data_IF_379184507652
#
_entry.id   IF_379184507652
#
_cell.length_a   1.000
_cell.length_b   1.000
_cell.length_c   1.000
_cell.angle_alpha   90.00
_cell.angle_beta   90.00
_cell.angle_gamma   90.00
#
_symmetry.space_group_name_H-M   'P 1'
#
loop_
_entity.id
_entity.type
_entity.pdbx_description
1 polymer ?
#
# COMPACT_ATOMS: atom_id res chain seq x y z
N UNK A 1 -17.61 -41.50 44.69
CA UNK A 1 -16.75 -40.61 43.25
C UNK A 1 -17.68 -39.90 42.41
N UNK A 2 -18.03 -38.48 42.53
CA UNK A 2 -18.45 -37.84 41.46
C UNK A 2 -17.59 -37.42 40.56
N UNK A 3 -17.97 -37.51 38.84
CA UNK A 3 -16.93 -36.83 37.87
C UNK A 3 -16.71 -35.45 37.70
N UNK A 4 -15.60 -35.31 37.27
CA UNK A 4 -15.36 -33.96 36.97
C UNK A 4 -16.28 -33.09 36.27
N UNK A 5 -16.35 -31.86 36.76
CA UNK A 5 -17.51 -31.03 35.97
C UNK A 5 -16.56 -30.78 34.71
N UNK A 6 -17.23 -30.31 33.36
CA UNK A 6 -16.84 -29.96 32.45
C UNK A 6 -17.22 -28.72 32.57
N UNK A 7 -16.00 -27.48 32.59
CA UNK A 7 -16.05 -26.35 32.52
C UNK A 7 -16.55 -25.66 31.27
N UNK A 8 -17.73 -25.26 31.19
CA UNK A 8 -17.90 -24.73 29.58
C UNK A 8 -17.47 -23.32 29.79
N UNK A 9 -15.91 -23.19 29.38
CA UNK A 9 -15.56 -21.87 29.40
C UNK A 9 -16.15 -20.96 28.12
N UNK A 10 -16.87 -19.92 28.29
CA UNK A 10 -17.81 -19.42 27.81
C UNK A 10 -16.65 -17.94 27.03
N UNK A 11 -16.01 -18.35 25.61
CA UNK A 11 -15.11 -17.55 24.59
C UNK A 11 -15.90 -16.04 24.73
N UNK A 12 -15.72 -15.12 25.27
CA UNK A 12 -16.80 -13.68 25.58
C UNK A 12 -16.03 -12.93 24.39
N UNK A 13 -16.17 -13.03 23.36
CA UNK A 13 -16.03 -11.97 21.54
C UNK A 13 -15.30 -10.82 22.42
N UNK A 14 -13.81 -10.89 22.29
CA UNK A 14 -13.84 -9.52 22.80
C UNK A 14 -14.07 -8.21 21.71
N UNK A 15 -15.01 -7.45 22.20
CA UNK A 15 -14.81 -6.02 21.37
C UNK A 15 -14.16 -5.50 20.50
N UNK A 16 -13.51 -6.38 19.78
CA UNK A 16 -12.27 -5.46 19.04
C UNK A 16 -12.79 -4.21 18.22
N UNK A 17 -12.31 -2.91 18.96
CA UNK A 17 -12.62 -1.47 18.44
C UNK A 17 -11.97 -1.02 17.21
N UNK A 18 -12.57 -0.92 16.57
CA UNK A 18 -12.51 0.12 15.37
C UNK A 18 -10.98 0.44 15.47
N UNK A 19 -10.25 0.49 14.64
CA UNK A 19 -8.64 1.38 14.77
C UNK A 19 -8.82 2.48 13.78
N UNK A 20 -8.62 3.78 14.04
CA UNK A 20 -8.52 4.52 13.07
C UNK A 20 -6.99 5.26 12.91
N UNK A 21 -6.58 5.69 11.77
CA UNK A 21 -5.25 5.85 11.86
C UNK A 21 -5.34 7.39 11.33
N UNK A 22 -4.42 8.39 11.86
CA UNK A 22 -4.22 9.29 11.23
C UNK A 22 -3.75 9.17 10.08
N UNK A 23 -4.12 10.01 9.51
CA UNK A 23 -3.30 10.07 7.99
C UNK A 23 -2.71 11.55 7.28
N UNK A 24 -1.06 11.55 6.88
CA UNK A 24 -0.86 13.03 6.40
C UNK A 24 -1.20 12.21 4.89
N UNK A 25 -1.16 13.15 3.72
CA UNK A 25 -0.40 12.46 2.20
C UNK A 25 0.26 13.76 1.79
N UNK A 26 1.14 14.09 1.35
CA UNK A 26 2.34 14.44 0.62
C UNK A 26 2.34 14.00 -0.31
N UNK A 27 2.07 15.35 -1.21
CA UNK A 27 2.42 15.01 -2.84
C UNK A 27 3.73 15.97 -2.99
N UNK A 28 4.71 15.04 -3.57
CA UNK A 28 6.05 16.06 -3.83
C UNK A 28 6.56 16.04 -5.20
N UNK A 29 5.72 16.93 -6.05
CA UNK A 29 6.06 16.77 -7.13
C UNK A 29 7.18 17.48 -7.85
N UNK A 30 7.79 16.88 -8.92
CA UNK A 30 8.75 17.90 -9.84
C UNK A 30 8.59 18.60 -10.33
N UNK A 31 7.25 19.21 -10.69
CA UNK A 31 6.49 20.15 -11.04
C UNK A 31 5.32 20.48 -11.14
N UNK A 32 4.40 21.82 -11.34
CA UNK A 32 3.36 22.04 -11.05
C UNK A 32 2.29 21.10 -12.01
N UNK A 33 2.89 20.69 -13.01
CA UNK A 33 1.93 20.01 -13.99
C UNK A 33 1.38 18.69 -13.41
N UNK A 34 1.99 18.15 -12.44
CA UNK A 34 1.91 16.62 -11.69
C UNK A 34 1.07 17.21 -10.43
N UNK A 35 1.18 18.46 -10.24
CA UNK A 35 0.14 19.13 -8.63
C UNK A 35 -1.47 18.71 -9.53
N UNK A 36 -1.16 20.36 -10.57
CA UNK A 36 -2.86 20.21 -11.29
C UNK A 36 -3.54 18.96 -11.66
N UNK A 37 -2.35 18.00 -12.33
CA UNK A 37 -2.95 16.58 -12.20
C UNK A 37 -4.12 15.51 -11.58
N UNK A 38 -3.09 15.81 -10.27
CA UNK A 38 -3.58 14.57 -9.15
C UNK A 38 -4.43 15.62 -8.54
N UNK A 39 -4.62 17.10 -8.55
CA UNK A 39 -5.90 17.75 -7.83
C UNK A 39 -6.65 18.34 -8.57
N UNK A 40 -6.90 17.98 -10.08
CA UNK A 40 -7.67 18.21 -10.75
C UNK A 40 -9.16 17.16 -10.07
N UNK A 41 -10.34 18.03 -9.29
CA UNK A 41 -11.27 17.69 -9.44
C UNK A 41 -12.55 17.47 -10.47
N UNK A 42 -12.33 17.44 -11.84
CA UNK A 42 -12.79 17.81 -13.01
C UNK A 42 -12.48 16.71 -14.08
N UNK A 43 -13.73 15.64 -14.22
CA UNK A 43 -13.71 15.58 -16.42
C UNK A 43 -13.60 16.49 -16.77
N UNK A 44 -12.85 16.95 -17.81
CA UNK A 44 -13.40 17.65 -19.07
C UNK A 44 -14.49 17.12 -20.15
N UNK A 45 -15.97 17.21 -19.64
CA UNK A 45 -17.11 17.02 -20.44
C UNK A 45 -17.01 17.48 -21.80
N UNK A 46 -16.88 17.04 -22.98
CA UNK A 46 -17.62 17.50 -24.19
C UNK A 46 -18.92 17.55 -23.91
N UNK A 47 -18.88 19.11 -24.02
CA UNK A 47 -20.40 19.53 -24.33
C UNK A 47 -21.35 19.16 -25.55
N UNK A 48 -22.08 18.16 -25.73
CA UNK A 48 -23.13 17.42 -26.39
C UNK A 48 -24.42 17.85 -25.51
N UNK A 49 -24.69 18.98 -26.49
CA UNK A 49 -26.15 19.89 -26.34
C UNK A 49 -27.20 18.81 -25.20
N UNK A 50 -27.27 19.84 -24.68
CA UNK A 50 -28.82 20.16 -23.64
C UNK A 50 -29.43 19.44 -22.77
N UNK A 51 -28.62 18.34 -22.16
CA UNK A 51 -29.38 18.61 -20.42
C UNK A 51 -28.28 18.40 -19.55
N UNK A 52 -28.73 19.19 -18.63
CA UNK A 52 -27.71 19.00 -17.55
C UNK A 52 -28.38 18.46 -16.13
N UNK A 53 -28.18 17.36 -16.39
CA UNK A 53 -28.81 16.20 -15.16
C UNK A 53 -27.50 16.38 -14.05
N UNK A 54 -27.68 17.46 -12.95
CA UNK A 54 -27.02 17.84 -12.03
C UNK A 54 -27.16 16.46 -11.10
N UNK A 55 -26.09 15.52 -11.51
CA UNK A 55 -25.47 14.42 -10.52
C UNK A 55 -24.12 15.29 -9.82
N UNK A 56 -24.31 15.85 -8.86
CA UNK A 56 -23.10 16.11 -8.30
C UNK A 56 -22.78 14.64 -7.37
N UNK A 57 -21.63 14.19 -8.07
CA UNK A 57 -20.72 13.26 -7.74
C UNK A 57 -19.67 14.27 -7.03
N UNK A 58 -19.49 13.46 -5.42
CA UNK A 58 -18.41 14.73 -4.79
C UNK A 58 -17.05 14.56 -5.62
N UNK A 59 -16.67 15.59 -6.31
CA UNK A 59 -15.03 15.69 -6.20
C UNK A 59 -14.05 14.52 -5.83
N UNK A 60 -14.27 14.08 -7.01
CA UNK A 60 -12.69 12.83 -7.64
C UNK A 60 -11.45 13.34 -7.74
N UNK A 61 -11.39 14.40 -6.63
CA UNK A 61 -9.78 14.53 -6.42
C UNK A 61 -9.11 13.21 -5.60
N UNK A 62 -7.74 12.65 -7.15
CA UNK A 62 -7.20 11.54 -6.87
C UNK A 62 -6.74 11.04 -5.63
N UNK A 63 -6.38 12.40 -4.64
CA UNK A 63 -5.64 12.01 -3.35
C UNK A 63 -6.72 11.63 -2.18
N UNK A 64 -7.78 12.30 -2.08
CA UNK A 64 -9.12 12.22 -1.15
C UNK A 64 -9.70 10.37 -2.00
N UNK A 65 -10.17 10.54 -3.32
CA UNK A 65 -10.23 9.23 -3.66
C UNK A 65 -9.16 8.19 -2.96
N UNK A 66 -7.73 8.22 -3.18
CA UNK A 66 -6.81 7.15 -2.21
C UNK A 66 -7.56 6.51 -0.88
N UNK A 67 -7.99 8.13 -0.46
CA UNK A 67 -8.26 7.55 1.02
C UNK A 67 -9.41 6.77 1.32
N UNK A 68 -10.47 7.00 0.48
CA UNK A 68 -11.56 6.34 -0.05
C UNK A 68 -11.39 4.55 -0.49
N UNK A 69 -10.93 4.45 -1.61
CA UNK A 69 -10.05 3.20 -1.69
C UNK A 69 -9.06 2.43 -0.01
N UNK A 70 -8.51 3.22 0.18
CA UNK A 70 -7.75 2.61 1.70
C UNK A 70 -8.93 2.08 2.93
N UNK A 71 -10.16 3.27 2.73
CA UNK A 71 -10.98 3.14 4.01
C UNK A 71 -12.30 1.29 3.26
N UNK A 72 -12.03 1.68 2.34
CA UNK A 72 -13.16 0.30 1.33
C UNK A 72 -12.76 -0.90 1.80
N UNK A 73 -11.11 -0.51 1.40
CA UNK A 73 -10.16 -2.17 1.59
C UNK A 73 -10.30 -2.38 2.94
N UNK A 74 -9.81 -1.60 3.81
CA UNK A 74 -9.36 -2.18 5.13
C UNK A 74 -10.56 -1.84 5.94
N UNK A 75 -11.54 -1.76 5.75
CA UNK A 75 -12.94 -2.22 6.31
C UNK A 75 -13.42 -3.29 6.90
N UNK A 76 -13.22 -4.32 5.83
CA UNK A 76 -12.90 -5.81 6.47
C UNK A 76 -12.23 -6.24 7.87
N UNK A 77 -11.49 -5.38 7.97
CA UNK A 77 -10.29 -5.56 9.43
C UNK A 77 -10.45 -4.38 10.35
N UNK A 78 -11.51 -3.61 9.91
CA UNK A 78 -12.21 -2.50 11.20
C UNK A 78 -11.27 -1.47 11.16
N UNK A 79 -9.77 -0.94 9.95
CA UNK A 79 -9.34 0.03 10.20
C UNK A 79 -10.09 0.77 9.29
N UNK A 80 -9.73 1.98 9.60
CA UNK A 80 -10.24 3.93 9.00
C UNK A 80 -8.87 4.43 8.96
N UNK A 81 -9.06 5.34 8.29
CA UNK A 81 -7.87 6.58 7.94
C UNK A 81 -8.93 7.60 7.66
N UNK A 82 -8.07 8.05 8.62
CA UNK A 82 -8.70 9.94 9.08
C UNK A 82 -7.68 10.55 8.48
N UNK A 83 -8.01 11.31 7.31
CA UNK A 83 -7.14 12.47 6.64
C UNK A 83 -7.29 13.30 7.38
N UNK A 84 -5.47 13.69 7.83
CA UNK A 84 -6.09 14.85 8.56
C UNK A 84 -5.66 16.38 7.63
N UNK A 85 -4.63 16.07 6.74
CA UNK A 85 -4.03 17.15 6.04
C UNK A 85 -3.46 16.35 4.61
N UNK A 86 -3.30 17.49 3.81
CA UNK A 86 -3.08 16.95 1.97
C UNK A 86 -1.84 18.15 2.29
N UNK A 87 -0.59 17.96 1.69
CA UNK A 87 0.43 19.01 1.67
C UNK A 87 0.69 18.90 0.33
N UNK A 88 1.00 19.68 -0.47
CA UNK A 88 1.26 19.75 -1.87
C UNK A 88 2.68 20.51 -2.30
N UNK A 89 3.75 20.59 -3.05
CA UNK A 89 4.50 20.92 -2.80
C UNK A 89 5.27 20.99 -4.13
N UNK A 90 6.19 21.75 -4.92
CA UNK A 90 7.18 21.27 -5.88
C UNK A 90 8.40 21.21 -5.36
N UNK A 91 8.58 20.03 -5.02
CA UNK A 91 9.87 19.73 -4.20
C UNK A 91 10.66 18.40 -5.78
N UNK A 92 11.40 19.05 -6.48
CA UNK A 92 12.39 18.27 -7.49
C UNK A 92 13.49 17.52 -7.10
N UNK A 93 13.80 17.52 -5.65
CA UNK A 93 14.40 17.39 -5.03
C UNK A 93 14.38 15.22 -4.65
N UNK A 94 13.03 15.70 -3.91
CA UNK A 94 12.23 14.23 -3.33
C UNK A 94 10.87 14.02 -4.53
N UNK A 95 11.22 14.35 -5.90
CA UNK A 95 10.39 13.91 -6.57
C UNK A 95 10.43 12.44 -7.59
N UNK A 96 11.87 12.55 -7.25
CA UNK A 96 12.80 11.25 -7.57
C UNK A 96 13.59 10.25 -6.97
N UNK A 97 13.31 9.88 -6.36
CA UNK A 97 13.55 8.97 -5.07
C UNK A 97 15.00 7.74 -5.88
N UNK A 98 16.46 7.97 -5.59
CA UNK A 98 17.28 7.03 -5.55
C UNK A 98 18.42 6.67 -4.64
N UNK A 99 17.47 6.68 -3.45
CA UNK A 99 18.41 5.82 -2.47
C UNK A 99 17.64 6.18 -1.10
N UNK A 100 18.25 5.50 -0.23
CA UNK A 100 17.62 5.12 1.39
C UNK A 100 17.69 6.48 1.85
N UNK A 101 18.98 7.33 1.82
CA UNK A 101 19.14 8.65 2.29
C UNK A 101 18.38 9.47 1.97
N UNK A 102 17.85 9.56 0.20
CA UNK A 102 17.00 10.38 0.14
C UNK A 102 15.41 10.18 0.49
N UNK A 103 14.94 9.32 0.80
CA UNK A 103 13.92 9.23 1.50
C UNK A 103 14.14 9.14 3.05
N UNK A 104 14.90 8.88 4.02
CA UNK A 104 15.09 9.76 5.72
C UNK A 104 15.21 11.38 5.29
N UNK A 105 15.79 11.59 4.18
CA UNK A 105 15.89 13.40 4.14
C UNK A 105 14.81 13.79 3.92
N UNK A 106 13.93 13.17 3.07
CA UNK A 106 12.14 13.52 2.54
C UNK A 106 11.57 13.24 4.09
N UNK A 107 11.74 12.20 4.33
CA UNK A 107 10.70 12.00 5.98
C UNK A 107 11.29 12.95 6.84
N UNK A 108 12.67 13.52 7.28
CA UNK A 108 13.08 14.09 8.50
C UNK A 108 11.89 15.90 8.07
N UNK A 109 11.90 16.05 6.47
CA UNK A 109 11.26 17.22 6.40
C UNK A 109 10.16 17.14 6.62
N UNK A 110 9.22 16.21 6.11
CA UNK A 110 7.92 16.16 6.06
C UNK A 110 6.86 15.21 6.91
N UNK A 111 7.54 14.52 7.58
CA UNK A 111 6.79 13.58 8.30
C UNK A 111 6.06 14.38 9.45
N UNK A 112 4.83 14.19 9.55
CA UNK A 112 3.45 14.25 10.50
C UNK A 112 3.31 13.70 11.83
N UNK A 113 2.81 13.76 12.71
CA UNK A 113 2.81 13.27 13.90
C UNK A 113 3.91 11.92 14.33
N UNK A 114 3.33 11.14 15.02
CA UNK A 114 3.94 10.15 15.86
C UNK A 114 4.22 8.96 14.86
N UNK A 115 4.78 7.55 16.28
CA UNK A 115 5.03 6.17 15.00
C UNK A 115 3.29 5.13 15.10
N UNK A 116 2.68 6.48 15.23
CA UNK A 116 0.88 5.64 14.85
C UNK A 116 0.61 6.45 14.03
N UNK A 117 1.33 7.54 13.44
CA UNK A 117 0.74 8.16 12.70
C UNK A 117 1.26 7.70 10.79
N UNK A 118 0.48 8.04 10.44
CA UNK A 118 0.57 7.08 8.70
C UNK A 118 0.64 8.25 8.09
N UNK A 119 2.53 8.52 6.89
CA UNK A 119 2.29 9.66 6.54
C UNK A 119 2.30 9.00 4.91
N UNK A 120 1.88 9.23 3.77
CA UNK A 120 1.52 8.78 2.68
C UNK A 120 2.52 10.03 1.82
N UNK A 121 3.19 9.06 1.09
CA UNK A 121 4.38 10.34 0.06
C UNK A 121 4.13 9.66 -1.34
N UNK A 122 3.43 10.94 -2.28
CA UNK A 122 3.35 10.84 -3.71
C UNK A 122 4.43 11.66 -4.23
N UNK A 123 4.91 10.54 -5.14
CA UNK A 123 6.24 10.92 -6.17
C UNK A 123 6.16 10.71 -7.46
N UNK A 124 6.54 11.64 -8.02
CA UNK A 124 6.99 10.51 -9.61
C UNK A 124 7.81 9.74 -9.85
N UNK A 125 8.82 9.20 -9.51
CA UNK A 125 9.72 8.05 -9.55
C UNK A 125 10.27 7.37 -8.61
N UNK A 126 10.26 6.13 -8.23
CA UNK A 126 11.12 5.52 -7.28
C UNK A 126 11.51 4.28 -7.66
N UNK A 127 13.09 4.78 -7.48
CA UNK A 127 14.32 4.43 -8.08
C UNK A 127 15.31 3.65 -7.21
N UNK A 128 14.68 3.47 -5.81
CA UNK A 128 15.62 3.08 -4.20
C UNK A 128 16.51 1.90 -4.79
N UNK A 129 17.50 1.30 -4.37
CA UNK A 129 17.70 0.25 -4.25
C UNK A 129 17.75 -0.52 -3.17
N UNK A 130 16.71 -1.62 -3.36
CA UNK A 130 16.13 -2.10 -2.19
C UNK A 130 16.90 -3.40 -2.84
N UNK A 131 17.79 -3.98 -1.55
CA UNK A 131 18.22 -5.56 -1.35
C UNK A 131 16.83 -6.23 -0.90
N UNK A 132 16.13 -6.92 -2.04
CA UNK A 132 15.35 -7.81 -2.47
C UNK A 132 16.01 -9.22 -1.54
N UNK A 133 15.34 -9.41 -0.09
CA UNK A 133 15.99 -10.35 0.59
C UNK A 133 14.47 -10.58 1.25
N UNK A 134 13.48 -11.51 0.59
CA UNK A 134 11.97 -11.06 1.15
C UNK A 134 12.08 -12.18 2.06
N UNK A 135 13.18 -12.78 2.78
CA UNK A 135 13.00 -13.86 3.63
C UNK A 135 14.38 -13.66 4.58
N UNK A 136 14.26 -12.78 5.26
CA UNK A 136 15.07 -12.31 6.85
C UNK A 136 14.79 -11.20 6.81
N UNK A 137 14.16 -10.86 8.40
CA UNK A 137 14.19 -9.63 8.99
C UNK A 137 15.93 -9.39 9.26
N UNK A 138 16.25 -8.31 8.39
CA UNK A 138 18.04 -8.55 8.80
C UNK A 138 17.71 -7.34 9.40
N UNK A 139 18.81 -7.92 10.76
CA UNK A 139 19.56 -6.91 11.33
C UNK A 139 19.90 -5.71 10.34
N UNK A 140 19.87 -4.98 9.30
CA UNK A 140 19.97 -4.42 8.65
C UNK A 140 19.19 -4.12 6.85
N UNK A 141 17.98 -4.56 7.46
CA UNK A 141 16.97 -3.85 5.63
C UNK A 141 15.88 -3.34 6.33
N UNK A 142 15.52 -2.28 5.94
CA UNK A 142 14.88 -0.95 6.39
C UNK A 142 13.77 -1.11 5.26
N UNK A 143 13.18 -1.95 3.85
CA UNK A 143 12.24 -1.64 3.10
C UNK A 143 11.03 -3.00 3.09
N UNK A 144 10.44 -2.78 2.92
CA UNK A 144 9.18 -3.81 2.52
C UNK A 144 8.17 -3.22 1.33
N UNK A 145 7.89 -4.23 0.22
CA UNK A 145 7.25 -4.36 -0.91
C UNK A 145 7.35 -3.41 -2.05
N UNK A 146 7.61 -4.21 -3.03
CA UNK A 146 7.99 -3.93 -4.54
C UNK A 146 7.01 -4.50 -5.49
N UNK A 147 6.05 -3.65 -5.66
CA UNK A 147 5.21 -3.56 -6.88
C UNK A 147 6.11 -2.89 -8.37
N UNK A 148 6.77 -4.35 -8.94
CA UNK A 148 7.56 -4.12 -9.66
C UNK A 148 6.94 -3.82 -10.95
N UNK A 149 7.24 -3.05 -12.19
CA UNK A 149 7.14 -3.07 -13.42
C UNK A 149 8.21 -3.52 -14.89
N UNK A 150 8.13 -4.09 -16.02
CA UNK A 150 9.06 -4.81 -16.06
C UNK A 150 9.92 -3.69 -17.53
N UNK A 151 9.42 -2.42 -17.27
CA UNK A 151 10.22 -1.46 -17.74
C UNK A 151 10.00 -0.38 -16.85
N UNK A 152 10.47 -0.05 -16.01
CA UNK A 152 10.52 1.36 -15.19
C UNK A 152 10.09 1.65 -13.70
N UNK A 153 11.23 1.20 -13.06
CA UNK A 153 10.86 1.55 -10.99
C UNK A 153 9.81 1.06 -10.46
N UNK A 154 10.15 0.84 -9.36
CA UNK A 154 8.71 0.67 -8.20
C UNK A 154 7.55 1.38 -8.38
N UNK A 155 6.52 0.95 -8.19
CA UNK A 155 5.40 1.67 -8.06
C UNK A 155 4.91 2.13 -6.74
N UNK A 156 5.55 1.18 -5.68
CA UNK A 156 5.15 1.53 -4.37
C UNK A 156 6.35 1.01 -3.45
N UNK A 157 6.46 1.69 -2.51
CA UNK A 157 7.43 1.02 -1.36
C UNK A 157 7.40 1.44 0.36
N UNK A 158 7.31 0.96 0.72
CA UNK A 158 6.83 1.11 2.55
C UNK A 158 8.16 0.28 3.31
N UNK A 159 8.02 0.72 4.52
CA UNK A 159 8.89 0.35 5.72
C UNK A 159 7.72 -0.52 6.71
N UNK A 160 8.34 -2.05 7.07
CA UNK A 160 7.65 -2.30 8.21
C UNK A 160 7.52 -1.68 9.52
N UNK A 161 6.33 -2.45 10.05
CA UNK A 161 6.79 -1.61 11.53
C UNK A 161 7.68 -2.46 12.65
N UNK A 162 9.02 -3.30 12.43
CA UNK A 162 10.02 -3.41 13.14
C UNK A 162 11.29 -2.49 13.04
N UNK A 163 11.13 -1.87 11.72
CA UNK A 163 12.23 -0.94 11.93
C UNK A 163 11.88 0.01 12.28
N UNK A 164 10.73 0.47 13.09
CA UNK A 164 10.39 1.59 14.10
C UNK A 164 11.45 1.48 15.28
N UNK A 165 10.94 -0.34 15.56
CA UNK A 165 11.63 -0.06 17.17
C UNK A 165 13.11 -1.31 16.58
N UNK A 166 13.68 -1.45 16.02
CA UNK A 166 15.30 -1.57 15.54
C UNK A 166 15.77 -0.26 14.97
N UNK A 167 15.77 0.41 15.71
CA UNK A 167 16.60 1.54 15.66
C UNK A 167 18.17 1.63 15.89
N UNK A 168 18.74 0.32 15.77
CA UNK A 168 20.86 0.03 15.78
C UNK A 168 21.33 0.17 14.28
N UNK A 169 20.16 0.19 13.13
CA UNK A 169 21.06 0.21 11.92
C UNK A 169 20.55 1.49 11.40
N UNK A 170 21.91 2.18 11.59
CA UNK A 170 22.11 4.24 11.15
C UNK A 170 21.61 4.52 9.73
N UNK A 171 20.84 3.67 9.14
CA UNK A 171 20.34 3.47 7.80
C UNK A 171 19.44 3.14 7.11
N UNK A 172 18.52 2.87 8.23
CA UNK A 172 16.98 2.36 8.09
C UNK A 172 16.29 3.48 8.02
N UNK A 173 15.19 3.39 7.43
CA UNK A 173 13.99 4.80 7.45
C UNK A 173 12.58 4.04 7.90
N UNK A 174 11.80 4.46 8.24
CA UNK A 174 10.85 3.91 9.19
C UNK A 174 9.45 4.70 9.31
N UNK A 175 7.94 4.27 9.26
CA UNK A 175 6.89 4.84 9.07
C UNK A 175 6.78 5.55 8.28
N UNK A 176 6.96 5.15 6.84
CA UNK A 176 6.30 5.50 5.63
C UNK A 176 5.95 4.60 4.67
N UNK A 177 4.75 5.02 4.00
CA UNK A 177 4.73 4.61 2.17
C UNK A 177 4.65 5.24 1.28
N UNK A 178 5.35 5.18 0.01
CA UNK A 178 5.44 5.79 -0.69
C UNK A 178 5.09 5.41 -1.99
N UNK A 179 4.32 5.90 -2.80
CA UNK A 179 3.23 5.38 -4.01
C UNK A 179 4.25 6.59 -5.11
N UNK A 180 4.08 6.16 -6.38
CA UNK A 180 3.79 6.92 -7.64
C UNK A 180 3.08 7.45 -8.06
N UNK A 181 2.83 8.83 -8.65
CA UNK A 181 1.93 9.39 -8.43
C UNK A 181 0.53 8.74 -9.75
N UNK A 182 1.19 7.82 -10.76
CA UNK A 182 0.60 7.22 -11.68
C UNK A 182 -0.39 5.91 -11.05
N UNK A 183 0.04 5.59 -10.07
CA UNK A 183 -0.80 4.60 -9.56
C UNK A 183 -2.38 4.85 -8.53
N UNK A 184 -2.53 6.53 -8.31
CA UNK A 184 -3.36 7.04 -7.64
C UNK A 184 -4.54 6.63 -8.42
N UNK A 185 -5.78 6.42 -7.88
CA UNK A 185 -7.27 6.32 -8.37
C UNK A 185 -7.67 7.14 -8.77
N UNK A 186 -8.27 6.48 -10.69
CA UNK A 186 -8.91 7.80 -11.49
C UNK A 186 -7.25 8.15 -12.60
N UNK A 187 -6.16 8.07 -12.17
CA UNK A 187 -5.16 7.94 -12.58
C UNK A 187 -5.49 7.36 -14.28
N UNK A 188 -5.57 7.65 -15.36
CA UNK A 188 -4.91 7.29 -16.62
C UNK A 188 -3.64 7.61 -17.80
N UNK A 189 -3.05 6.47 -17.40
CA UNK A 189 -1.94 5.88 -18.51
C UNK A 189 -2.27 5.68 -19.66
N UNK A 190 -1.99 6.76 -20.23
CA UNK A 190 -2.50 7.28 -21.68
C UNK A 190 -1.89 6.19 -22.73
N UNK A 191 -0.82 4.93 -22.27
CA UNK A 191 -0.44 4.20 -23.56
C UNK A 191 -0.91 2.62 -23.06
N UNK A 192 -1.43 2.14 -21.45
CA UNK A 192 -1.32 0.85 -21.40
C UNK A 192 -2.53 0.98 -20.88
N UNK A 193 -3.55 -0.02 -21.68
CA UNK A 193 -4.82 -0.31 -21.17
C UNK A 193 -6.25 1.05 -20.76
N UNK A 194 -7.23 0.42 -21.16
CA UNK A 194 -8.30 1.63 -21.18
C UNK A 194 -8.90 1.41 -19.40
N UNK A 195 -8.28 1.36 -18.75
CA UNK A 195 -9.14 1.44 -17.38
C UNK A 195 -8.04 2.14 -16.41
N UNK A 196 -9.15 3.11 -15.76
CA UNK A 196 -7.95 4.20 -14.69
C UNK A 196 -7.67 3.09 -13.38
N UNK A 197 -6.44 3.49 -12.98
CA UNK A 197 -6.00 3.03 -11.68
C UNK A 197 -6.73 3.04 -10.52
N UNK A 198 -7.10 2.09 -9.73
CA UNK A 198 -7.94 2.09 -8.51
C UNK A 198 -7.27 2.26 -6.94
N UNK A 199 -6.14 2.44 -6.87
CA UNK A 199 -5.03 2.92 -5.64
C UNK A 199 -4.82 2.00 -5.19
N UNK A 200 -4.57 0.68 -5.95
CA UNK A 200 -4.11 -0.67 -4.95
C UNK A 200 -3.07 -0.97 -4.63
N UNK A 201 -1.81 -0.02 -5.20
CA UNK A 201 -0.46 -0.12 -4.73
C UNK A 201 -0.53 0.47 -3.41
N UNK A 202 -1.29 1.88 -2.88
CA UNK A 202 -1.25 2.10 -1.67
C UNK A 202 -1.71 1.43 -0.59
N UNK A 203 -2.73 0.55 -1.12
CA UNK A 203 -3.49 -0.96 -0.37
C UNK A 203 -2.61 -1.74 -0.02
N UNK A 204 -1.62 -1.77 -0.91
CA UNK A 204 -0.60 -3.09 -0.65
C UNK A 204 0.40 -2.47 0.18
N UNK A 205 1.04 -1.22 -0.10
CA UNK A 205 2.47 -0.70 0.88
C UNK A 205 1.99 -0.87 1.87
N UNK A 206 0.36 -0.39 2.16
CA UNK A 206 0.10 -0.23 3.61
C UNK A 206 0.03 -1.62 4.28
N UNK A 207 -0.41 -2.76 3.61
CA UNK A 207 -0.35 -4.09 4.06
C UNK A 207 1.05 -4.28 4.99
N UNK A 208 2.38 -3.82 3.87
CA UNK A 208 3.57 -4.12 4.54
C UNK A 208 3.90 -2.96 6.00
N UNK A 209 3.03 -2.09 5.96
CA UNK A 209 3.93 -0.94 6.55
C UNK A 209 2.49 -1.91 8.19
N UNK A 210 1.98 -2.60 8.30
CA UNK A 210 1.16 -3.27 8.80
C UNK A 210 2.07 -4.36 9.38
N UNK A 211 2.86 -5.28 8.57
CA UNK A 211 3.46 -6.14 8.70
C UNK A 211 3.31 -7.18 8.08
N UNK A 212 2.57 -6.94 7.32
CA UNK A 212 2.42 -7.98 6.14
C UNK A 212 3.07 -8.49 4.90
N UNK A 213 3.23 -9.51 4.99
CA UNK A 213 4.63 -10.30 3.73
C UNK A 213 3.89 -9.95 2.53
N UNK A 214 4.49 -10.68 1.47
CA UNK A 214 3.84 -10.70 -0.08
C UNK A 214 3.52 -12.42 0.27
N UNK A 215 1.80 -13.13 -0.55
CA UNK A 215 1.46 -14.22 -0.07
C UNK A 215 2.03 -15.43 -1.08
N UNK A 216 3.78 -14.80 -1.67
CA UNK A 216 4.42 -15.36 -2.47
C UNK A 216 5.96 -15.59 -1.46
N UNK A 217 6.43 -14.98 -0.37
CA UNK A 217 7.36 -15.06 0.06
C UNK A 217 7.50 -16.46 0.68
N UNK A 218 8.60 -16.81 0.53
CA UNK A 218 8.82 -18.33 1.01
C UNK A 218 9.50 -18.15 2.54
N UNK A 219 9.31 -18.56 3.44
CA UNK A 219 9.81 -18.20 4.73
C UNK A 219 11.12 -19.77 4.90
N UNK A 220 11.84 -19.25 4.81
CA UNK A 220 13.42 -20.33 4.79
C UNK A 220 13.33 -21.70 5.75
N UNK A 221 12.37 -21.34 6.85
CA UNK A 221 12.66 -22.37 7.90
C UNK A 221 11.15 -22.92 8.47
N UNK A 222 10.01 -22.23 7.87
CA UNK A 222 9.12 -22.52 8.96
C UNK A 222 7.55 -23.40 7.46
N UNK A 223 6.55 -23.59 7.74
CA UNK A 223 5.57 -24.16 6.45
C UNK A 223 4.49 -23.14 6.71
N UNK A 224 4.57 -21.90 6.89
CA UNK A 224 3.96 -20.93 6.13
C UNK A 224 4.58 -19.77 5.48
N UNK A 225 4.67 -19.54 4.48
CA UNK A 225 5.39 -18.69 3.50
C UNK A 225 5.23 -17.23 4.28
N UNK A 226 4.43 -16.54 4.00
CA UNK A 226 4.10 -15.19 4.70
C UNK A 226 3.58 -14.80 6.09
N UNK A 227 3.80 -15.71 6.72
CA UNK A 227 3.60 -16.24 8.45
C UNK A 227 2.00 -15.96 8.49
N UNK A 228 0.91 -16.14 7.65
CA UNK A 228 0.10 -16.18 7.48
C UNK A 228 -1.09 -17.73 7.13
N UNK A 229 -1.26 -18.46 8.06
CA UNK A 229 -1.68 -19.89 8.46
C UNK A 229 -2.82 -19.78 7.10
N UNK A 230 -3.85 -18.70 7.22
CA UNK A 230 -4.68 -19.00 5.97
C UNK A 230 -4.70 -18.54 4.41
N UNK A 231 -3.35 -17.65 4.23
CA UNK A 231 -2.83 -17.28 3.06
C UNK A 231 -2.80 -18.12 2.46
N UNK A 232 -3.13 -19.28 1.53
CA UNK A 232 -2.64 -20.63 0.60
C UNK A 232 -1.21 -20.54 -0.33
N UNK A 233 -0.45 -20.91 -0.37
CA UNK A 233 1.23 -20.99 -0.74
C UNK A 233 1.35 -20.76 -2.13
N UNK A 234 1.49 -19.53 -2.41
CA UNK A 234 2.26 -19.38 -3.82
C UNK A 234 3.82 -19.48 -4.36
N UNK A 235 3.97 -20.46 -5.42
CA UNK A 235 5.85 -20.11 -5.84
C UNK A 235 6.81 -18.43 -6.15
N UNK A 236 5.83 -17.86 -6.33
CA UNK A 236 5.94 -16.29 -7.09
C UNK A 236 4.52 -15.40 -7.55
N UNK A 237 4.58 -14.38 -7.57
CA UNK A 237 4.17 -13.35 -8.08
C UNK A 237 3.20 -13.56 -9.01
N UNK A 238 1.89 -13.12 -8.87
CA UNK A 238 0.61 -13.15 -9.85
C UNK A 238 1.23 -11.64 -11.44
N UNK A 239 0.85 -12.08 -12.07
CA UNK A 239 0.95 -11.23 -12.92
C UNK A 239 -0.91 -11.03 -13.94
N UNK A 240 -0.58 -9.47 -14.36
CA UNK A 240 -2.26 -9.46 -15.02
C UNK A 240 -3.81 -9.84 -13.89
N UNK A 241 -4.44 -10.13 -14.40
CA UNK A 241 -5.72 -10.74 -13.59
C UNK A 241 -6.32 -12.19 -15.12
N UNK A 242 -5.39 -13.02 -14.17
CA UNK A 242 -5.75 -14.12 -14.44
C UNK A 242 -7.09 -15.37 -13.79
N UNK A 243 -7.75 -15.92 -14.32
CA UNK A 243 -9.04 -16.02 -13.65
C UNK A 243 -8.74 -17.26 -12.77
N UNK A 244 -7.77 -18.15 -12.73
CA UNK A 244 -6.93 -18.99 -11.50
C UNK A 244 -5.68 -19.29 -11.81
N UNK A 245 -5.32 -19.82 -10.50
CA UNK A 245 -3.48 -20.08 -10.64
C UNK A 245 -3.62 -21.12 -9.33
N UNK A 246 -2.71 -22.03 -10.06
CA UNK A 246 -2.49 -23.12 -8.82
C UNK A 246 -0.89 -23.18 -9.26
N UNK A 247 -0.13 -22.76 -8.10
CA UNK A 247 1.55 -22.89 -8.27
C UNK A 247 2.29 -24.03 -7.59
N UNK A 248 0.92 -24.67 -6.64
CA UNK A 248 1.77 -25.69 -5.48
C UNK A 248 0.51 -26.58 -5.58
N UNK A 249 0.05 -27.55 -6.51
CA UNK A 249 -0.37 -28.29 -6.98
C UNK A 249 -1.38 -29.42 -5.42
N UNK A 250 0.28 -29.72 -4.77
CA UNK A 250 0.32 -30.48 -3.36
C UNK A 250 -0.11 -30.04 -2.30
N UNK A 251 -0.36 -28.56 -2.54
CA UNK A 251 -0.37 -28.13 -1.26
C UNK A 251 -2.29 -27.32 -1.19
N UNK A 252 -2.67 -27.57 -0.18
CA UNK A 252 -3.92 -26.91 0.03
C UNK A 252 -4.30 -25.21 -0.33
N UNK A 253 -5.50 -25.41 -1.17
CA UNK A 253 -6.01 -24.03 -1.67
C UNK A 253 -5.69 -23.81 -3.32
N UNK A 254 -5.81 -22.42 -3.98
CA UNK A 254 -5.45 -22.02 -5.33
C UNK A 254 -4.55 -20.94 -4.53
N UNK A 255 -3.39 -20.08 -5.56
CA UNK A 255 -2.66 -19.09 -5.12
C UNK A 255 -3.90 -17.92 -5.15
N UNK A 256 -3.26 -16.85 -4.15
CA UNK A 256 -4.56 -15.90 -3.86
C UNK A 256 -4.33 -14.88 -4.46
N UNK A 257 -4.65 -15.14 -5.89
CA UNK A 257 -4.61 -14.13 -6.91
C UNK A 257 -5.35 -12.45 -6.77
N UNK A 258 -6.10 -12.63 -5.67
CA UNK A 258 -6.40 -11.39 -5.12
C UNK A 258 -6.55 -10.75 -4.13
N UNK A 259 -5.40 -12.13 -3.09
CA UNK A 259 -5.17 -10.61 -2.01
C UNK A 259 -4.33 -9.63 -2.88
N UNK A 260 -4.39 -8.55 -1.97
CA UNK A 260 -3.68 -7.59 -2.11
C UNK A 260 -2.20 -7.77 -1.66
N UNK A 261 -1.81 -8.31 -1.31
CA UNK A 261 -0.24 -8.77 -1.08
C UNK A 261 0.65 -9.40 -1.90
N UNK A 262 -0.45 -10.24 -2.85
CA UNK A 262 0.29 -10.46 -4.42
C UNK A 262 0.25 -9.34 -5.60
N UNK A 263 1.20 -9.27 -6.52
CA UNK A 263 1.18 -8.64 -7.65
C UNK A 263 0.50 -8.23 -8.73
N UNK A 264 -0.66 -9.85 -8.82
CA UNK A 264 -1.79 -9.41 -9.50
C UNK A 264 -2.24 -7.76 -9.63
N UNK A 265 -3.15 -7.47 -11.17
CA UNK A 265 -3.10 -6.23 -11.58
C UNK A 265 -4.74 -5.88 -10.78
N UNK A 266 -4.50 -5.15 -10.59
CA UNK A 266 -5.86 -3.76 -9.99
C UNK A 266 -7.17 -3.96 -10.99
#
# INVERSE_FOLDING_TARGET
MPGPAKTTVKRQAAIVEPISVETYIHVLARDQQLLDRVEVTSCPRETRRGVSLLLTHPELNMLTGQVDTLNRDFRPSRISFALINIESEVEPEFATLNSTAAVRAMQKRHNKGDEATLNIYIVNEINVPVNHLDCEAPVNSSTAGITEMPEGGLLGVSSFPWNVIDSSASDSWSNAVIVKADTLPGFLLQLAYSHPRLGKTATHEIGHWFGLFHTFDEDCDTPFGDLVADTPESASPTTGCPISRDSHPDKPGLDPIHNYMDYSSE
#
